data_IF_949748013247
#
_entry.id   IF_949748013247
#
_cell.length_a   1.000
_cell.length_b   1.000
_cell.length_c   1.000
_cell.angle_alpha   90.00
_cell.angle_beta   90.00
_cell.angle_gamma   90.00
#
_symmetry.space_group_name_H-M   'P 1'
#
loop_
_entity.id
_entity.type
_entity.pdbx_description
1 polymer ?
#
# COMPACT_ATOMS: atom_id res chain seq x y z
N UNK A 1 39.25 38.30 -20.67
CA UNK A 1 38.80 37.15 -19.23
C UNK A 1 37.37 36.51 -20.08
N UNK A 2 37.57 35.20 -20.48
CA UNK A 2 36.74 34.44 -21.08
C UNK A 2 35.56 34.05 -20.18
N UNK A 3 34.34 34.30 -20.02
CA UNK A 3 33.16 33.95 -19.29
C UNK A 3 33.15 32.25 -19.68
N UNK A 4 33.46 31.72 -18.81
CA UNK A 4 33.37 30.09 -19.14
C UNK A 4 31.10 30.60 -18.54
N UNK A 5 30.22 30.17 -19.87
CA UNK A 5 29.03 29.88 -19.76
C UNK A 5 28.96 28.33 -19.22
N UNK A 6 28.68 28.20 -17.97
CA UNK A 6 28.53 27.08 -17.56
C UNK A 6 26.79 26.37 -17.90
N UNK A 7 26.90 25.14 -19.23
CA UNK A 7 25.20 25.01 -19.23
C UNK A 7 24.70 24.55 -17.91
N UNK A 8 23.68 25.43 -17.41
CA UNK A 8 23.19 25.58 -16.30
C UNK A 8 22.32 23.99 -16.87
N UNK A 9 21.95 23.29 -15.17
CA UNK A 9 21.47 21.89 -15.48
C UNK A 9 19.84 21.80 -16.39
N UNK A 10 19.16 21.13 -17.24
CA UNK A 10 18.64 21.35 -18.15
C UNK A 10 17.55 20.59 -16.34
N UNK A 11 15.83 20.53 -16.77
CA UNK A 11 14.67 20.17 -16.06
C UNK A 11 15.07 18.72 -15.65
N UNK A 12 15.25 18.08 -17.02
CA UNK A 12 15.39 16.46 -16.46
C UNK A 12 16.56 16.24 -15.74
N UNK A 13 17.75 16.64 -15.59
CA UNK A 13 18.82 16.36 -14.89
C UNK A 13 18.73 17.12 -13.41
N UNK A 14 18.28 18.17 -13.32
CA UNK A 14 17.56 18.37 -12.29
C UNK A 14 16.63 17.35 -11.22
N UNK A 15 15.68 17.09 -12.20
CA UNK A 15 14.53 15.76 -11.75
C UNK A 15 15.50 14.71 -11.14
N UNK A 16 16.33 14.58 -11.84
CA UNK A 16 17.06 13.24 -11.92
C UNK A 16 17.97 13.17 -10.42
N UNK A 17 18.02 14.39 -10.22
CA UNK A 17 19.57 14.49 -9.03
C UNK A 17 18.35 14.81 -7.82
N UNK A 18 17.23 15.14 -7.53
CA UNK A 18 16.30 15.28 -6.73
C UNK A 18 15.61 13.57 -6.32
N UNK A 19 15.77 13.13 -7.41
CA UNK A 19 14.99 11.50 -7.50
C UNK A 19 15.66 10.77 -6.90
N UNK A 20 17.43 10.72 -7.17
CA UNK A 20 18.27 10.17 -6.69
C UNK A 20 18.47 10.70 -5.36
N UNK A 21 18.16 11.97 -4.58
CA UNK A 21 18.49 12.12 -3.44
C UNK A 21 17.48 11.85 -2.47
N UNK A 22 16.06 12.07 -3.10
CA UNK A 22 14.64 11.09 -2.63
C UNK A 22 14.06 9.79 -2.29
N UNK A 23 14.83 9.13 -3.34
CA UNK A 23 15.40 7.68 -3.32
C UNK A 23 16.27 6.83 -2.20
N UNK A 24 17.61 7.86 -2.12
CA UNK A 24 18.57 7.70 -0.69
C UNK A 24 17.73 7.76 0.48
N UNK A 25 17.37 9.04 0.45
CA UNK A 25 17.02 8.94 1.70
C UNK A 25 15.51 8.59 2.18
N UNK A 26 14.64 7.77 1.21
CA UNK A 26 14.17 7.11 1.45
C UNK A 26 14.19 5.70 1.78
N UNK A 27 15.35 5.57 1.23
CA UNK A 27 15.47 4.04 1.87
C UNK A 27 15.97 3.71 2.85
N UNK A 28 16.82 4.66 3.15
CA UNK A 28 17.64 4.96 4.35
C UNK A 28 17.02 4.93 5.74
N UNK A 29 16.07 5.38 5.71
CA UNK A 29 15.17 6.22 6.70
C UNK A 29 13.43 5.50 6.74
N UNK A 30 12.75 4.99 5.58
CA UNK A 30 11.62 4.22 5.40
C UNK A 30 11.92 2.98 5.63
N UNK A 31 11.08 1.81 6.59
CA UNK A 31 11.52 0.44 6.49
C UNK A 31 10.44 -0.12 6.14
N UNK A 32 9.67 -1.14 6.75
CA UNK A 32 8.28 -1.86 6.37
C UNK A 32 6.70 -0.97 7.28
N UNK A 33 5.71 -0.25 6.61
CA UNK A 33 4.75 0.17 7.04
C UNK A 33 3.75 -0.75 7.40
N UNK A 34 3.85 -1.39 8.94
CA UNK A 34 2.55 -2.16 9.33
C UNK A 34 3.04 -4.11 8.14
N UNK A 35 4.07 -3.96 8.14
CA UNK A 35 4.61 -5.00 7.41
C UNK A 35 4.53 -5.18 5.89
N UNK A 36 3.72 -3.84 5.37
CA UNK A 36 3.99 -3.47 3.73
C UNK A 36 5.69 -3.28 3.54
N UNK A 37 6.04 -3.83 2.79
CA UNK A 37 7.51 -2.83 1.93
C UNK A 37 7.35 -2.37 1.07
N UNK A 38 6.65 -1.08 1.29
CA UNK A 38 6.41 0.46 0.57
C UNK A 38 7.87 1.11 -0.31
N UNK A 39 8.75 0.78 0.59
CA UNK A 39 10.01 0.84 0.03
C UNK A 39 10.91 0.09 -1.01
N UNK A 40 10.29 -0.70 -1.64
CA UNK A 40 10.24 -0.77 -3.00
C UNK A 40 10.79 0.23 -4.00
N UNK A 41 11.89 0.25 -4.68
CA UNK A 41 12.09 1.20 -5.64
C UNK A 41 10.98 2.37 -5.83
N UNK A 42 11.68 3.54 -4.99
CA UNK A 42 10.11 4.51 -4.99
C UNK A 42 10.67 4.99 -6.36
N UNK A 43 11.57 5.02 -7.62
CA UNK A 43 11.93 5.02 -8.87
C UNK A 43 10.88 4.38 -9.60
N UNK A 44 10.70 3.26 -9.30
CA UNK A 44 9.30 2.25 -9.68
C UNK A 44 8.07 2.92 -9.44
N UNK A 45 7.86 3.66 -8.24
CA UNK A 45 7.15 3.77 -8.16
C UNK A 45 6.23 5.25 -8.56
N UNK A 46 7.23 6.32 -9.24
CA UNK A 46 7.35 7.65 -9.24
C UNK A 46 7.06 7.65 -10.78
N UNK A 47 7.89 6.77 -11.62
CA UNK A 47 8.40 6.83 -12.46
C UNK A 47 6.98 5.72 -13.63
N UNK A 48 5.64 4.60 -13.09
CA UNK A 48 4.80 4.30 -13.39
C UNK A 48 3.66 5.45 -14.35
N UNK A 49 3.41 5.00 -15.37
CA UNK A 49 2.12 5.77 -15.83
C UNK A 49 0.88 4.96 -15.61
N UNK A 50 0.34 3.89 -14.73
CA UNK A 50 -0.63 3.62 -13.86
C UNK A 50 -0.74 3.16 -12.55
N UNK A 51 -2.26 3.14 -12.73
CA UNK A 51 -2.43 3.04 -10.81
C UNK A 51 -2.19 4.04 -9.62
N UNK A 52 -2.94 5.42 -9.88
CA UNK A 52 -2.91 6.33 -8.92
C UNK A 52 -2.56 5.84 -7.56
N UNK A 53 -2.00 6.38 -6.77
CA UNK A 53 -2.13 6.32 -5.70
C UNK A 53 -3.32 6.87 -4.99
N UNK A 54 -4.61 6.85 -4.83
CA UNK A 54 -5.46 7.70 -4.93
C UNK A 54 -5.51 7.62 -2.86
N UNK A 55 -6.76 8.53 -2.19
CA UNK A 55 -6.80 8.74 -0.83
C UNK A 55 -7.06 6.83 -0.49
N UNK A 56 -8.32 6.41 -1.26
CA UNK A 56 -8.79 4.90 -0.76
C UNK A 56 -7.72 3.90 -0.23
N UNK A 57 -6.70 3.78 -1.36
CA UNK A 57 -5.54 2.87 -1.94
C UNK A 57 -4.34 3.56 -1.06
N UNK A 58 -4.09 4.86 -0.70
CA UNK A 58 -2.98 5.36 0.26
C UNK A 58 -3.74 4.73 1.92
N UNK A 59 -4.85 4.92 2.14
CA UNK A 59 -5.29 4.40 3.32
C UNK A 59 -5.20 2.62 3.47
N UNK A 60 -5.62 1.95 2.65
CA UNK A 60 -5.46 0.95 2.49
C UNK A 60 -4.17 0.32 2.61
N UNK A 61 -3.30 0.70 2.06
CA UNK A 61 -1.56 0.63 2.24
C UNK A 61 -0.67 0.64 3.12
N UNK A 62 -1.16 1.88 3.90
CA UNK A 62 -1.06 2.53 5.00
C UNK A 62 -1.77 1.81 6.19
N UNK A 63 -2.71 0.72 5.99
CA UNK A 63 -3.55 0.36 7.27
C UNK A 63 -4.19 1.60 7.87
N UNK A 64 -5.08 2.36 7.72
CA UNK A 64 -5.59 3.32 7.68
C UNK A 64 -7.16 3.50 7.19
N UNK A 65 -7.97 3.63 8.46
CA UNK A 65 -9.51 4.18 7.95
C UNK A 65 -10.36 2.93 8.48
N UNK A 66 -10.71 1.98 7.23
CA UNK A 66 -11.62 0.91 8.67
C UNK A 66 -11.19 -0.51 9.02
N UNK A 67 -9.49 -0.08 9.25
CA UNK A 67 -8.95 -1.12 10.11
C UNK A 67 -9.17 -0.52 11.56
N UNK A 68 -9.87 -1.58 12.67
CA UNK A 68 -9.81 -1.23 13.91
C UNK A 68 -8.71 -0.78 14.55
N UNK A 69 -7.29 -1.95 14.11
CA UNK A 69 -6.07 -1.25 14.99
C UNK A 69 -5.61 0.02 14.54
N UNK A 70 -5.99 0.90 13.21
CA UNK A 70 -5.82 2.00 13.51
C UNK A 70 -6.78 3.14 14.10
N UNK A 71 -8.10 3.09 14.52
CA UNK A 71 -9.02 3.61 15.02
C UNK A 71 -8.71 3.34 16.34
N UNK A 72 -8.49 2.13 16.62
CA UNK A 72 -7.73 2.23 18.36
C UNK A 72 -6.65 3.03 18.65
N UNK A 73 -5.80 3.03 17.84
CA UNK A 73 -4.70 3.86 17.90
C UNK A 73 -4.64 5.09 17.69
N UNK A 74 -5.36 5.72 17.36
CA UNK A 74 -6.12 6.77 17.20
C UNK A 74 -7.25 7.21 18.28
N UNK A 75 -7.89 6.32 18.99
CA UNK A 75 -8.86 7.08 20.22
C UNK A 75 -10.07 6.81 19.65
N UNK A 76 -10.59 6.30 18.16
CA UNK A 76 -11.79 6.36 17.51
C UNK A 76 -12.50 4.95 17.84
N UNK A 77 -12.20 3.98 18.35
CA UNK A 77 -12.11 2.57 18.65
C UNK A 77 -11.93 2.20 20.19
N UNK A 78 -12.71 1.42 20.67
CA UNK A 78 -12.43 0.94 22.34
C UNK A 78 -11.60 -0.22 22.12
N UNK A 79 -11.32 -1.14 20.93
CA UNK A 79 -10.75 -2.02 21.12
C UNK A 79 -10.10 -2.41 19.18
N UNK A 80 -8.87 -2.66 19.59
CA UNK A 80 -8.28 -3.15 17.76
C UNK A 80 -8.27 -4.11 17.43
N UNK A 81 -8.88 -4.66 18.25
CA UNK A 81 -9.82 -6.63 17.20
C UNK A 81 -10.77 -6.73 16.23
N UNK A 82 -10.75 -7.45 15.58
CA UNK A 82 -11.48 -8.09 14.44
C UNK A 82 -12.98 -7.87 14.97
N UNK A 83 -13.95 -7.16 14.50
CA UNK A 83 -15.69 -7.63 14.90
C UNK A 83 -15.46 -8.92 14.88
N UNK A 84 -15.27 -9.76 13.98
CA UNK A 84 -15.99 -11.27 14.19
C UNK A 84 -15.29 -12.21 14.63
N UNK A 85 -14.13 -11.64 15.56
CA UNK A 85 -13.88 -12.41 16.51
C UNK A 85 -12.22 -13.08 15.64
N UNK A 86 -11.66 -13.88 16.50
CA UNK A 86 -10.40 -14.43 15.88
C UNK A 86 -9.05 -14.05 15.67
N UNK A 87 -9.01 -12.33 15.67
CA UNK A 87 -7.52 -12.10 15.74
C UNK A 87 -7.82 -10.90 17.04
N UNK A 88 -6.59 -10.75 17.67
CA UNK A 88 -6.26 -9.68 18.34
C UNK A 88 -6.09 -7.97 18.07
N UNK A 89 -5.58 -7.74 16.56
CA UNK A 89 -5.61 -7.00 16.05
C UNK A 89 -6.24 -6.93 14.33
N UNK A 90 -7.26 -6.13 14.65
CA UNK A 90 -7.60 -6.15 12.75
C UNK A 90 -6.15 -5.03 12.23
N UNK A 91 -5.47 -5.90 11.52
CA UNK A 91 -4.18 -5.23 10.80
C UNK A 91 -4.37 -5.30 9.45
N UNK A 92 -3.82 -4.51 8.68
CA UNK A 92 -4.15 -4.78 6.90
C UNK A 92 -3.11 -6.70 6.83
N UNK A 93 -2.04 -6.77 7.39
CA UNK A 93 -1.44 -7.71 6.91
C UNK A 93 -2.53 -9.61 7.34
N UNK A 94 -3.26 -8.59 8.66
CA UNK A 94 -4.49 -9.66 9.22
C UNK A 94 -5.36 -9.98 8.05
N UNK A 95 -5.96 -8.85 7.94
CA UNK A 95 -7.20 -8.38 6.41
C UNK A 95 -7.03 -9.31 5.81
N UNK A 96 -5.43 -9.27 4.99
CA UNK A 96 -5.08 -9.47 3.51
C UNK A 96 -4.41 -10.30 3.75
N UNK A 97 -4.27 -11.55 4.60
CA UNK A 97 -3.00 -12.56 4.26
C UNK A 97 -4.20 -13.83 5.30
N UNK A 98 -4.77 -13.65 6.72
CA UNK A 98 -4.92 -14.77 7.82
C UNK A 98 -6.19 -14.77 7.80
N UNK A 99 -7.13 -13.38 7.95
CA UNK A 99 -8.73 -13.27 8.12
C UNK A 99 -9.23 -14.26 7.59
N UNK A 100 -10.35 -15.65 7.92
CA UNK A 100 -11.13 -16.30 7.37
C UNK A 100 -11.89 -15.41 6.46
N UNK A 101 -12.41 -14.42 7.11
CA UNK A 101 -13.26 -13.95 6.44
C UNK A 101 -13.28 -13.42 4.86
N UNK A 102 -12.05 -13.63 4.38
CA UNK A 102 -11.43 -12.60 2.90
C UNK A 102 -10.81 -14.04 2.34
N UNK A 103 -11.13 -14.98 2.99
CA UNK A 103 -10.85 -16.11 1.85
C UNK A 103 -11.16 -16.42 0.34
N UNK A 104 -12.28 -16.13 0.39
CA UNK A 104 -12.62 -16.25 -0.69
C UNK A 104 -12.19 -15.13 -1.74
N UNK A 105 -12.16 -13.91 -1.88
CA UNK A 105 -11.68 -12.85 -1.84
C UNK A 105 -10.10 -12.67 -2.40
N UNK A 106 -9.16 -12.99 -1.20
CA UNK A 106 -7.87 -13.78 -1.46
C UNK A 106 -7.90 -14.76 -2.61
N UNK A 107 -8.49 -15.93 -2.49
CA UNK A 107 -8.62 -16.71 -3.99
C UNK A 107 -8.61 -16.20 -4.70
N UNK A 108 -9.71 -15.05 -5.46
CA UNK A 108 -9.59 -14.49 -6.28
C UNK A 108 -7.92 -13.90 -7.17
N UNK A 109 -8.06 -12.92 -5.68
CA UNK A 109 -6.12 -12.29 -6.05
C UNK A 109 -5.24 -12.55 -6.57
N UNK A 110 -5.02 -13.95 -5.44
CA UNK A 110 -3.98 -14.64 -5.77
C UNK A 110 -4.02 -15.40 -7.11
N UNK A 111 -5.36 -15.90 -7.67
CA UNK A 111 -5.43 -16.28 -9.12
C UNK A 111 -4.92 -15.34 -10.05
N UNK A 112 -5.61 -14.21 -10.01
CA UNK A 112 -5.11 -12.91 -10.81
C UNK A 112 -3.40 -12.62 -10.51
N UNK A 113 -3.24 -12.34 -9.37
CA UNK A 113 -1.83 -11.98 -9.36
C UNK A 113 -0.97 -13.70 -9.91
N UNK A 114 -1.48 -14.70 -10.39
CA UNK A 114 -0.86 -15.77 -10.50
C UNK A 114 0.58 -16.62 -9.54
N UNK A 115 0.05 -16.32 -8.23
CA UNK A 115 0.51 -16.59 -7.14
C UNK A 115 -0.13 -17.50 -6.18
N UNK A 116 0.78 -18.79 -5.58
CA UNK A 116 -0.04 -19.28 -4.56
C UNK A 116 -0.40 -18.54 -3.32
N UNK A 117 0.65 -17.99 -3.07
CA UNK A 117 0.55 -16.79 -1.57
C UNK A 117 0.90 -15.43 -1.73
N UNK A 118 0.66 -14.63 -1.15
CA UNK A 118 1.96 -13.32 -1.14
C UNK A 118 1.98 -13.00 0.03
N UNK A 119 3.62 -12.82 0.65
CA UNK A 119 3.61 -11.96 1.65
C UNK A 119 3.48 -10.61 1.94
N UNK A 120 3.41 -10.30 3.05
CA UNK A 120 2.92 -8.46 2.98
C UNK A 120 3.93 -7.67 2.21
N UNK A 121 4.87 -8.34 2.33
CA UNK A 121 6.49 -7.65 2.05
C UNK A 121 6.57 -7.51 0.12
N UNK A 122 5.46 -8.84 -0.17
CA UNK A 122 5.89 -8.78 -1.76
C UNK A 122 4.68 -7.97 -2.66
N UNK A 123 3.46 -7.77 -1.55
CA UNK A 123 2.80 -7.04 -2.36
C UNK A 123 2.84 -5.85 -2.61
N UNK A 124 3.93 -4.81 -1.97
CA UNK A 124 4.20 -3.80 -2.91
C UNK A 124 4.84 -3.90 -4.63
N UNK A 125 5.78 -4.88 -4.52
CA UNK A 125 6.28 -5.57 -5.47
C UNK A 125 5.37 -6.07 -7.01
N UNK A 126 4.58 -6.60 -6.19
CA UNK A 126 3.68 -7.16 -7.08
C UNK A 126 2.92 -6.47 -7.98
N UNK A 127 2.24 -5.53 -7.29
CA UNK A 127 1.55 -4.27 -7.50
C UNK A 127 1.94 -3.65 -8.49
N UNK A 128 3.64 -3.42 -8.35
CA UNK A 128 4.17 -2.63 -9.34
C UNK A 128 4.73 -3.31 -10.95
N UNK A 129 4.39 -4.58 -10.51
CA UNK A 129 4.71 -5.08 -11.72
C UNK A 129 4.29 -5.11 -13.06
N UNK A 130 2.66 -4.98 -12.94
CA UNK A 130 2.07 -4.58 -14.10
C UNK A 130 0.58 -3.40 -13.96
N UNK A 131 0.38 -3.32 -14.88
CA UNK A 131 -1.49 -2.67 -14.46
C UNK A 131 -2.19 -3.53 -14.04
N UNK A 132 -2.50 -4.73 -14.64
CA UNK A 132 -3.43 -6.03 -14.56
C UNK A 132 -2.99 -6.26 -13.18
N UNK A 133 -1.83 -6.69 -12.01
CA UNK A 133 -1.55 -6.93 -10.81
C UNK A 133 -2.14 -5.69 -9.66
N UNK A 134 -1.64 -4.44 -10.61
CA UNK A 134 -2.15 -3.35 -9.73
C UNK A 134 -3.97 -2.97 -9.61
N UNK A 135 -4.59 -3.23 -10.91
CA UNK A 135 -5.85 -3.27 -11.20
C UNK A 135 -6.61 -4.31 -9.82
N UNK A 136 -5.94 -5.32 -10.17
CA UNK A 136 -6.60 -7.26 -9.76
C UNK A 136 -6.47 -6.32 -8.09
N UNK A 137 -5.45 -5.55 -6.63
CA UNK A 137 -5.04 -5.29 -5.94
C UNK A 137 -6.02 -4.15 -5.70
N UNK A 138 -6.31 -3.41 -6.75
CA UNK A 138 -7.11 -1.99 -6.34
C UNK A 138 -8.38 -2.84 -6.45
N UNK A 139 -9.06 -3.88 -7.41
CA UNK A 139 -10.28 -4.21 -7.55
C UNK A 139 -10.61 -4.63 -5.97
N UNK A 140 -9.66 -5.57 -5.50
CA UNK A 140 -9.61 -6.65 -4.36
C UNK A 140 -9.94 -5.68 -3.09
N UNK A 141 -9.18 -4.30 -2.85
CA UNK A 141 -9.19 -3.36 -1.71
C UNK A 141 -10.13 -3.08 -1.74
N UNK A 142 -11.35 -2.56 -3.19
CA UNK A 142 -12.43 -1.77 -2.97
C UNK A 142 -13.57 -3.00 -2.34
N UNK A 143 -13.35 -3.88 -3.03
CA UNK A 143 -14.48 -4.79 -2.15
C UNK A 143 -14.52 -5.34 -0.50
N UNK A 144 -13.43 -5.13 -0.36
CA UNK A 144 -12.93 -5.39 1.10
C UNK A 144 -13.21 -3.91 2.22
N UNK A 145 -13.08 -3.04 1.10
CA UNK A 145 -13.51 -1.52 2.28
C UNK A 145 -14.48 -1.33 2.28
N UNK A 146 -15.38 -2.04 1.16
CA UNK A 146 -16.76 -1.53 1.31
C UNK A 146 -17.44 -2.36 2.04
N UNK A 147 -16.89 -3.69 1.91
CA UNK A 147 -17.50 -4.58 3.13
C UNK A 147 -17.18 -4.59 4.25
N UNK A 148 -15.93 -3.83 4.89
CA UNK A 148 -15.74 -3.80 6.11
C UNK A 148 -16.75 -2.51 6.68
N UNK A 149 -16.38 -1.55 5.70
CA UNK A 149 -17.53 -0.47 6.18
C UNK A 149 -18.79 -0.85 6.47
N UNK A 150 -19.85 -1.40 5.28
CA UNK A 150 -20.84 -1.98 5.30
C UNK A 150 -21.23 -3.18 7.58
N UNK A 151 -20.06 -3.63 7.37
CA UNK A 151 -20.17 -4.74 8.55
C UNK A 151 -19.91 -3.43 9.94
N UNK A 152 -19.12 -2.98 9.98
CA UNK A 152 -19.16 -1.79 10.96
C UNK A 152 -20.09 -1.07 10.90
N UNK A 153 -21.05 -0.20 9.91
CA UNK A 153 -22.00 0.30 10.65
C UNK A 153 -23.52 -0.81 10.76
N UNK A 154 -23.37 -1.66 10.69
CA UNK A 154 -24.27 -3.18 11.26
C UNK A 154 -24.18 -3.26 12.33
N UNK A 155 -23.10 -3.07 12.94
CA UNK A 155 -22.63 -3.37 14.61
C UNK A 155 -22.69 -2.29 15.42
N UNK A 156 -22.51 -1.09 14.76
CA UNK A 156 -23.02 -0.10 16.05
C UNK A 156 -24.69 0.07 15.92
#
# INVERSE_FOLDING_TARGET
MVRQEHPGRTAEESRNRVLEILCKRWSEKMGKINGLNINTDLECWINREYGELNYAMSQFLSGHGCFRYYLHKIKLADSPRYLYGGSDADTVEHTLLECNRWTAERRVLYKKLRVLKIKISDLGPEMIQSPENWNSVHTFKDTLIDMKEKEARRSN
#
